data_IF_934200903478
#
_entry.id   IF_934200903478
#
_cell.length_a   1.000
_cell.length_b   1.000
_cell.length_c   1.000
_cell.angle_alpha   90.00
_cell.angle_beta   90.00
_cell.angle_gamma   90.00
#
_symmetry.space_group_name_H-M   'P 1'
#
loop_
_entity.id
_entity.type
_entity.pdbx_description
1 polymer ?
#
# COMPACT_ATOMS: atom_id res chain seq x y z
N UNK A 1 0.70 -10.40 0.85
CA UNK A 1 -0.27 -10.86 -0.65
C UNK A 1 -1.82 -9.97 -0.31
N UNK A 2 -2.01 -10.63 0.76
CA UNK A 2 -3.14 -10.20 1.27
C UNK A 2 -3.76 -8.97 1.61
N UNK A 3 -2.67 -8.24 2.60
CA UNK A 3 -2.61 -7.11 2.85
C UNK A 3 -2.58 -5.51 1.63
N UNK A 4 -2.41 -5.81 0.24
CA UNK A 4 -1.92 -5.53 -0.51
C UNK A 4 -3.19 -5.27 -1.53
N UNK A 5 -4.13 -6.59 -1.99
CA UNK A 5 -5.92 -6.59 -2.34
C UNK A 5 -6.65 -5.90 -1.48
N UNK A 6 -6.50 -5.81 -0.01
CA UNK A 6 -7.31 -4.96 1.30
C UNK A 6 -7.04 -3.58 0.60
N UNK A 7 -5.78 -3.46 0.40
CA UNK A 7 -5.98 -1.79 0.18
C UNK A 7 -6.38 -0.99 -1.43
N UNK A 8 -6.16 -1.84 -2.03
CA UNK A 8 -6.81 -1.88 -3.59
C UNK A 8 -8.39 -1.82 -3.86
N UNK A 9 -9.12 -2.63 -2.42
CA UNK A 9 -9.89 -3.04 -1.54
C UNK A 9 -10.96 -1.53 -1.10
N UNK A 10 -9.86 -0.84 -0.21
CA UNK A 10 -10.07 0.24 0.27
C UNK A 10 -9.88 1.48 0.30
N UNK A 11 -8.76 1.80 -1.11
CA UNK A 11 -8.36 2.94 -1.70
C UNK A 11 -9.19 3.12 -3.04
N UNK A 12 -9.31 2.12 -3.85
CA UNK A 12 -9.94 2.40 -5.19
C UNK A 12 -11.49 2.96 -5.04
N UNK A 13 -12.11 2.56 -4.27
CA UNK A 13 -13.45 3.62 -4.68
C UNK A 13 -13.00 5.09 -4.53
N UNK A 14 -12.59 5.25 -3.07
CA UNK A 14 -12.23 6.99 -3.12
C UNK A 14 -11.30 7.68 -3.87
N UNK A 15 -10.47 6.42 -4.44
CA UNK A 15 -9.85 7.10 -5.84
C UNK A 15 -10.64 7.21 -6.99
N UNK A 16 -11.51 6.82 -7.17
CA UNK A 16 -12.74 6.53 -8.12
C UNK A 16 -13.39 7.92 -8.49
N UNK A 17 -13.78 8.13 -7.10
CA UNK A 17 -14.82 9.07 -6.74
C UNK A 17 -14.10 10.24 -6.88
N UNK A 18 -12.98 10.59 -5.87
CA UNK A 18 -12.55 11.97 -6.03
C UNK A 18 -11.93 12.46 -7.53
N UNK A 19 -11.59 11.02 -8.27
CA UNK A 19 -11.16 11.60 -10.30
C UNK A 19 -13.03 11.83 -10.85
N UNK A 20 -13.60 11.35 -10.20
CA UNK A 20 -15.35 11.78 -11.36
C UNK A 20 -15.55 12.95 -10.53
N UNK A 21 -14.95 13.06 -9.18
CA UNK A 21 -15.59 14.72 -8.63
C UNK A 21 -16.93 14.09 -8.23
N UNK A 22 -17.78 13.57 -7.89
CA UNK A 22 -19.16 13.21 -8.15
C UNK A 22 -19.63 12.57 -6.29
N UNK A 23 -20.27 13.44 -5.79
CA UNK A 23 -20.83 12.92 -4.17
C UNK A 23 -20.67 11.32 -4.22
N UNK A 24 -20.53 10.83 -2.91
CA UNK A 24 -21.26 9.59 -2.94
C UNK A 24 -22.27 9.28 -2.76
N UNK A 25 -23.38 8.42 -3.67
CA UNK A 25 -24.37 8.41 -3.86
C UNK A 25 -25.08 6.73 -3.35
N UNK A 26 -23.95 6.28 -2.80
CA UNK A 26 -24.51 5.01 -2.33
C UNK A 26 -24.79 3.63 -3.05
N UNK A 27 -24.97 4.33 -4.23
CA UNK A 27 -25.90 3.50 -5.53
C UNK A 27 -24.62 2.94 -6.58
N UNK A 28 -24.09 3.62 -6.50
CA UNK A 28 -23.10 3.09 -8.03
C UNK A 28 -22.24 2.11 -7.64
N UNK A 29 -22.16 1.25 -8.71
CA UNK A 29 -21.25 0.18 -9.07
C UNK A 29 -19.85 0.29 -8.31
N UNK A 30 -19.52 1.36 -8.51
CA UNK A 30 -17.87 1.87 -8.28
C UNK A 30 -17.58 2.57 -7.17
N UNK A 31 -18.64 2.37 -6.02
CA UNK A 31 -18.24 2.49 -4.49
C UNK A 31 -18.27 1.36 -4.00
N UNK A 32 -18.64 0.07 -4.55
CA UNK A 32 -18.02 -1.21 -3.99
C UNK A 32 -16.97 -1.77 -4.52
N UNK A 33 -16.20 -1.45 -3.05
CA UNK A 33 -15.21 -1.97 -3.14
C UNK A 33 -14.51 -3.51 -3.27
N UNK A 34 -15.87 -4.23 -2.75
CA UNK A 34 -15.32 -5.51 -3.16
C UNK A 34 -15.50 -6.17 -4.69
N UNK A 35 -16.47 -5.69 -5.06
CA UNK A 35 -16.94 -5.50 -6.74
C UNK A 35 -16.14 -5.11 -7.83
N UNK A 36 -15.33 -3.67 -6.96
CA UNK A 36 -13.67 -3.26 -7.85
C UNK A 36 -12.60 -4.35 -7.60
N UNK A 37 -12.62 -5.24 -6.82
CA UNK A 37 -11.52 -5.52 -6.16
C UNK A 37 -11.15 -7.04 -7.12
N UNK A 38 -12.38 -7.63 -7.42
CA UNK A 38 -12.94 -8.62 -8.22
C UNK A 38 -12.82 -7.82 -9.83
N UNK A 39 -12.93 -7.18 -10.28
CA UNK A 39 -12.97 -6.79 -11.39
C UNK A 39 -10.96 -6.37 -11.95
N UNK A 40 -10.23 -5.94 -10.66
CA UNK A 40 -9.10 -5.69 -10.97
C UNK A 40 -8.36 -6.96 -10.79
N UNK A 41 -8.94 -7.87 -9.80
CA UNK A 41 -8.23 -9.07 -9.88
C UNK A 41 -8.15 -9.58 -11.12
N UNK A 42 -9.28 -10.16 -11.66
CA UNK A 42 -9.91 -10.59 -12.62
C UNK A 42 -9.28 -10.33 -14.02
N UNK A 43 -9.36 -8.95 -14.33
CA UNK A 43 -9.17 -8.07 -15.64
C UNK A 43 -7.53 -7.74 -15.74
N UNK A 44 -6.66 -7.55 -14.52
CA UNK A 44 -5.36 -6.80 -14.53
C UNK A 44 -4.48 -8.27 -13.94
N UNK A 45 -4.56 -8.41 -12.52
CA UNK A 45 -3.74 -8.93 -11.57
C UNK A 45 -3.92 -10.61 -12.12
N UNK A 46 -5.02 -11.25 -12.82
CA UNK A 46 -4.78 -12.31 -12.86
C UNK A 46 -3.30 -12.23 -14.13
N UNK A 47 -4.48 -11.71 -15.32
CA UNK A 47 -2.98 -11.97 -16.68
C UNK A 47 -1.68 -11.51 -16.38
N UNK A 48 -1.22 -10.59 -15.04
CA UNK A 48 -0.19 -9.66 -15.06
C UNK A 48 0.62 -11.31 -14.23
N UNK A 49 -0.37 -12.10 -13.65
CA UNK A 49 0.20 -13.08 -12.91
C UNK A 49 0.63 -14.73 -13.24
N UNK A 50 -0.36 -14.79 -14.53
CA UNK A 50 0.21 -15.81 -15.47
C UNK A 50 1.19 -15.41 -16.06
N UNK A 51 1.99 -14.74 -16.33
CA UNK A 51 3.14 -14.21 -17.06
C UNK A 51 4.07 -15.47 -16.69
N UNK A 52 4.93 -16.21 -17.59
CA UNK A 52 5.55 -17.40 -16.42
C UNK A 52 7.22 -16.84 -17.11
N UNK A 53 7.59 -15.24 -17.45
CA UNK A 53 8.80 -14.71 -17.46
C UNK A 53 8.28 -13.42 -16.68
N UNK A 54 9.82 -12.88 -15.48
CA UNK A 54 9.48 -11.98 -15.34
C UNK A 54 10.39 -10.86 -15.48
N UNK A 55 10.76 -10.86 -16.82
CA UNK A 55 11.98 -9.98 -17.82
C UNK A 55 11.48 -8.53 -17.43
N UNK A 56 10.07 -8.39 -17.70
CA UNK A 56 9.57 -6.88 -18.03
C UNK A 56 9.12 -6.81 -16.54
N UNK A 57 9.11 -7.44 -15.60
CA UNK A 57 8.61 -6.82 -13.97
C UNK A 57 9.17 -5.84 -13.74
N UNK A 58 10.91 -5.72 -13.74
CA UNK A 58 11.94 -5.28 -13.64
C UNK A 58 11.69 -3.45 -14.11
N UNK A 59 11.52 -3.14 -15.73
CA UNK A 59 10.77 -2.01 -15.96
C UNK A 59 10.00 -1.57 -14.55
N UNK A 60 8.62 -2.07 -14.45
CA UNK A 60 7.36 -1.40 -13.59
C UNK A 60 7.91 -1.68 -11.88
N UNK A 61 8.91 -2.29 -11.65
CA UNK A 61 9.36 -2.15 -10.43
C UNK A 61 10.10 -1.09 -10.39
N UNK A 62 11.02 -0.46 -11.29
CA UNK A 62 11.39 0.99 -11.10
C UNK A 62 10.93 2.30 -11.51
N UNK A 63 9.19 2.06 -11.77
CA UNK A 63 8.16 2.72 -11.99
C UNK A 63 7.70 2.99 -10.62
N UNK A 64 7.23 2.15 -9.98
CA UNK A 64 6.89 1.65 -8.47
C UNK A 64 7.50 2.41 -7.50
N UNK A 65 8.86 2.81 -7.84
CA UNK A 65 9.57 3.43 -7.01
C UNK A 65 9.42 4.62 -6.91
N UNK A 66 9.49 4.79 -8.17
CA UNK A 66 9.63 6.02 -8.58
C UNK A 66 7.98 7.08 -8.06
N UNK A 67 7.02 5.91 -7.72
CA UNK A 67 6.09 6.48 -7.47
C UNK A 67 5.92 6.70 -6.06
N UNK A 68 6.72 5.77 -4.81
CA UNK A 68 6.94 6.02 -3.63
C UNK A 68 7.55 6.81 -3.23
N UNK A 69 8.64 7.44 -4.21
CA UNK A 69 9.16 8.81 -3.76
C UNK A 69 8.63 10.14 -3.78
N UNK A 70 7.35 10.12 -4.85
CA UNK A 70 6.56 10.60 -5.19
C UNK A 70 5.51 11.08 -3.55
N UNK A 71 5.03 9.65 -3.86
CA UNK A 71 4.72 9.77 -2.22
C UNK A 71 4.93 10.94 -1.30
N UNK A 72 6.32 10.21 -0.81
CA UNK A 72 7.39 10.69 0.24
C UNK A 72 7.31 12.56 0.11
N UNK A 73 7.59 12.63 -1.25
CA UNK A 73 7.73 13.71 -1.55
C UNK A 73 6.47 14.70 -0.66
N UNK A 74 5.58 14.31 -1.65
CA UNK A 74 4.08 14.86 -1.63
C UNK A 74 3.65 15.34 0.46
N UNK A 75 4.07 14.17 0.80
CA UNK A 75 3.43 13.65 2.43
C UNK A 75 4.40 15.01 2.84
N UNK A 76 5.68 14.86 2.51
CA UNK A 76 6.84 16.25 3.44
C UNK A 76 5.54 17.67 2.64
N UNK A 77 5.66 18.16 1.40
CA UNK A 77 4.52 18.88 1.36
C UNK A 77 3.45 19.20 1.94
N UNK A 78 3.13 18.47 1.70
CA UNK A 78 1.59 18.37 2.74
C UNK A 78 1.65 18.91 4.18
N UNK A 79 2.81 18.49 4.54
CA UNK A 79 2.82 18.88 6.24
C UNK A 79 3.26 20.81 6.42
N UNK A 80 3.22 21.14 5.08
CA UNK A 80 3.71 22.34 5.07
C UNK A 80 2.67 23.47 4.77
N UNK A 81 1.73 22.47 4.20
CA UNK A 81 0.54 23.24 3.36
C UNK A 81 -1.03 22.95 4.25
N UNK A 82 -0.51 21.93 5.27
CA UNK A 82 -2.04 21.94 5.95
C UNK A 82 -1.59 22.55 7.76
N UNK A 83 -2.38 23.83 7.83
CA UNK A 83 -2.79 24.23 9.00
C UNK A 83 -2.74 23.40 9.92
N UNK A 84 -2.35 23.23 11.22
CA UNK A 84 -2.89 23.32 11.93
C UNK A 84 -3.23 24.37 13.39
N UNK A 85 -4.96 24.38 13.81
CA UNK A 85 -5.36 23.01 14.03
C UNK A 85 -6.06 22.87 12.62
N UNK A 86 -6.34 21.44 12.53
CA UNK A 86 -7.49 20.74 11.37
C UNK A 86 -8.24 21.48 11.21
N UNK A 87 -9.24 21.54 10.27
CA UNK A 87 -10.36 22.27 9.78
C UNK A 87 -11.24 21.36 10.00
N UNK A 88 -12.36 21.48 10.96
CA UNK A 88 -13.00 20.97 10.97
C UNK A 88 -14.30 20.96 9.93
N UNK A 89 -14.34 19.87 9.14
CA UNK A 89 -15.87 19.61 7.96
C UNK A 89 -16.20 20.64 7.60
N UNK A 90 -16.21 20.42 6.10
CA UNK A 90 -17.18 21.26 5.04
C UNK A 90 -17.97 22.25 5.12
N UNK A 91 -17.21 23.71 5.23
CA UNK A 91 -17.45 24.84 5.07
C UNK A 91 -17.09 25.81 4.21
N UNK A 92 -16.90 25.51 2.90
CA UNK A 92 -16.80 26.78 1.83
C UNK A 92 -17.10 27.70 2.34
N UNK A 93 -16.36 29.05 2.53
CA UNK A 93 -17.08 30.04 3.09
C UNK A 93 -17.14 30.44 4.41
N UNK A 94 -16.91 31.57 5.29
CA UNK A 94 -17.42 32.56 5.49
C UNK A 94 -16.51 33.25 6.72
N UNK A 95 -15.49 34.22 6.82
CA UNK A 95 -15.21 35.29 7.56
C UNK A 95 -13.80 35.18 8.19
N UNK A 96 -13.19 36.35 8.32
CA UNK A 96 -12.38 36.53 9.28
C UNK A 96 -12.62 36.36 11.22
N UNK A 97 -12.36 35.17 11.67
CA UNK A 97 -12.47 35.29 13.37
C UNK A 97 -13.79 34.59 13.94
N UNK A 98 -13.41 33.36 14.07
CA UNK A 98 -13.99 32.23 15.23
C UNK A 98 -12.58 31.37 15.67
N UNK A 99 -12.27 32.08 16.85
CA UNK A 99 -11.37 31.10 17.33
C UNK A 99 -12.14 30.34 18.06
N UNK A 100 -12.73 28.94 17.75
CA UNK A 100 -13.28 27.92 17.98
C UNK A 100 -12.08 27.62 19.01
N UNK A 101 -12.32 27.24 20.23
CA UNK A 101 -11.20 26.58 21.16
C UNK A 101 -10.80 25.08 21.13
N UNK A 102 -10.22 24.85 20.04
CA UNK A 102 -9.25 24.04 19.45
C UNK A 102 -8.13 24.12 20.59
N UNK A 103 -7.96 22.92 21.59
CA UNK A 103 -7.20 22.88 22.40
C UNK A 103 -5.56 23.14 22.05
N UNK A 104 -5.11 24.11 21.76
CA UNK A 104 -3.49 24.33 21.19
C UNK A 104 -2.64 23.20 21.61
N UNK A 105 -3.14 21.48 22.33
CA UNK A 105 -2.67 20.77 22.77
C UNK A 105 -2.59 19.49 21.59
N UNK A 106 -3.70 19.73 21.06
CA UNK A 106 -4.04 18.50 20.16
C UNK A 106 -2.61 18.69 18.60
N UNK A 107 -2.26 19.77 18.71
CA UNK A 107 -1.35 19.97 17.66
C UNK A 107 0.37 19.72 18.13
N UNK A 108 0.09 19.48 19.30
CA UNK A 108 1.84 18.59 20.08
C UNK A 108 2.08 17.63 19.74
N UNK A 109 2.94 17.19 19.16
CA UNK A 109 4.00 15.92 19.54
C UNK A 109 4.06 15.00 20.71
N UNK A 110 3.67 13.87 20.68
CA UNK A 110 3.80 13.13 22.00
C UNK A 110 4.74 12.10 21.81
N UNK A 111 6.17 12.06 21.93
CA UNK A 111 7.02 11.26 21.91
C UNK A 111 6.88 9.86 22.51
N UNK A 112 6.47 9.97 23.31
CA UNK A 112 6.50 8.32 23.42
C UNK A 112 4.52 8.33 24.63
N UNK A 113 4.09 7.22 23.99
CA UNK A 113 2.74 6.79 24.39
C UNK A 113 2.26 5.80 24.73
N UNK A 114 2.47 4.94 25.78
CA UNK A 114 2.83 2.89 25.82
C UNK A 114 0.99 2.90 25.45
N UNK A 115 0.38 2.19 24.67
CA UNK A 115 -1.38 1.88 24.82
C UNK A 115 -0.76 0.14 24.16
N UNK A 116 -2.25 -0.24 24.67
CA UNK A 116 -2.56 -1.22 23.25
C UNK A 116 -3.03 -1.52 22.23
N UNK A 117 -2.73 -0.20 21.56
CA UNK A 117 -3.10 0.67 20.17
C UNK A 117 -1.62 0.07 19.74
N UNK A 118 -0.40 0.73 20.72
CA UNK A 118 1.44 0.56 20.44
C UNK A 118 1.55 -0.78 20.17
N UNK A 119 0.51 -1.57 20.48
CA UNK A 119 1.20 -2.93 20.02
C UNK A 119 1.30 -3.58 18.75
N UNK A 120 -0.10 -2.96 18.35
CA UNK A 120 -0.23 -3.12 16.81
C UNK A 120 1.27 -2.70 16.03
N UNK A 121 1.56 -1.47 15.80
CA UNK A 121 2.95 -1.39 15.53
C UNK A 121 4.38 -2.26 15.03
N UNK A 122 4.58 -3.34 16.20
CA UNK A 122 5.00 -4.31 16.14
C UNK A 122 5.18 -4.96 15.22
N UNK A 123 4.29 -5.29 15.07
CA UNK A 123 4.23 -6.53 13.50
C UNK A 123 3.60 -5.69 12.57
N UNK A 124 3.47 -4.53 12.44
CA UNK A 124 3.33 -3.78 11.08
C UNK A 124 4.38 -3.39 10.77
N UNK A 125 5.70 -3.30 11.75
CA UNK A 125 6.88 -2.52 11.62
C UNK A 125 7.60 -3.89 11.13
N UNK A 126 7.62 -5.36 11.49
CA UNK A 126 7.87 -6.48 10.85
C UNK A 126 7.83 -6.90 9.59
N UNK A 127 5.99 -6.42 9.12
CA UNK A 127 6.13 -6.52 8.05
C UNK A 127 6.40 -5.58 6.61
N UNK A 128 7.01 -4.55 6.97
CA UNK A 128 7.33 -4.04 6.42
C UNK A 128 8.78 -3.69 5.70
N UNK A 129 9.18 -4.86 6.34
CA UNK A 129 10.44 -5.28 6.39
C UNK A 129 10.71 -6.58 5.86
N UNK A 130 9.40 -7.02 5.20
CA UNK A 130 9.39 -8.61 4.64
C UNK A 130 10.29 -8.68 3.61
N UNK A 131 11.37 -8.38 3.03
CA UNK A 131 11.66 -8.55 1.70
C UNK A 131 12.59 -9.89 1.57
N UNK A 132 12.09 -11.10 2.94
CA UNK A 132 13.15 -12.04 2.50
C UNK A 132 12.89 -12.72 1.43
N UNK A 133 11.27 -12.89 1.38
CA UNK A 133 10.89 -14.04 0.05
C UNK A 133 11.54 -13.42 -1.61
N UNK A 134 11.82 -12.33 -1.30
CA UNK A 134 12.45 -11.59 -2.44
C UNK A 134 14.10 -12.02 -2.95
N UNK A 135 14.43 -12.34 -1.94
CA UNK A 135 15.77 -12.49 -1.56
C UNK A 135 16.14 -13.53 -2.82
N UNK A 136 16.17 -14.99 -2.63
CA UNK A 136 15.78 -15.99 -3.81
C UNK A 136 15.68 -15.11 -5.35
N UNK A 137 14.64 -14.68 -5.85
CA UNK A 137 14.48 -14.13 -7.44
C UNK A 137 15.38 -13.20 -7.52
N UNK A 138 15.76 -12.02 -6.72
CA UNK A 138 16.84 -11.37 -6.87
C UNK A 138 18.46 -11.89 -6.82
N UNK A 139 18.34 -12.93 -6.19
CA UNK A 139 19.83 -13.60 -6.52
C UNK A 139 20.02 -14.29 -7.88
N UNK A 140 18.99 -14.68 -7.97
CA UNK A 140 18.74 -15.58 -9.58
C UNK A 140 19.36 -14.50 -10.60
N UNK A 141 18.85 -13.20 -11.10
CA UNK A 141 18.87 -12.19 -11.70
C UNK A 141 19.86 -11.51 -11.44
N UNK A 142 20.79 -11.74 -10.67
CA UNK A 142 22.19 -10.59 -9.95
C UNK A 142 23.37 -10.74 -11.52
N UNK A 143 23.86 -10.08 -11.86
CA UNK A 143 24.56 -10.45 -12.66
C UNK A 143 26.06 -10.67 -12.06
N UNK A 144 26.20 -11.91 -12.48
CA UNK A 144 27.11 -12.49 -11.83
C UNK A 144 27.29 -12.52 -9.77
N UNK A 145 26.27 -13.46 -9.40
CA UNK A 145 25.65 -13.30 -8.05
C UNK A 145 27.08 -13.70 -6.91
N UNK A 146 26.87 -13.04 -6.11
CA UNK A 146 27.85 -13.38 -4.73
C UNK A 146 27.25 -12.94 -3.44
N UNK A 147 27.66 -14.07 -2.85
CA UNK A 147 27.49 -13.61 -1.45
C UNK A 147 27.77 -11.61 -1.27
N UNK A 148 28.64 -11.84 -0.97
CA UNK A 148 29.08 -10.47 -0.75
C UNK A 148 28.52 -8.81 -2.12
N UNK A 149 28.03 -9.43 -2.93
CA UNK A 149 27.06 -8.31 -3.92
C UNK A 149 25.56 -8.32 -3.24
N UNK A 150 25.36 -9.47 -2.80
CA UNK A 150 23.77 -9.60 -2.65
C UNK A 150 23.72 -9.21 -1.06
N UNK A 151 24.55 -8.96 -0.29
CA UNK A 151 24.65 -8.61 1.03
C UNK A 151 25.07 -6.80 0.90
N UNK A 152 25.47 -6.41 0.42
CA UNK A 152 25.25 -5.24 -0.34
C UNK A 152 24.38 -4.86 -1.23
N UNK A 153 23.60 -5.51 -2.23
CA UNK A 153 22.31 -4.97 -2.45
C UNK A 153 21.07 -4.90 -1.50
N UNK A 154 21.14 -6.01 -0.64
CA UNK A 154 20.28 -6.24 0.46
C UNK A 154 20.57 -4.68 1.45
N UNK A 155 21.89 -4.52 2.02
CA UNK A 155 22.05 -3.13 2.89
C UNK A 155 21.55 -2.06 2.00
N UNK A 156 21.90 -1.52 0.70
CA UNK A 156 21.12 -0.96 0.21
C UNK A 156 19.85 -0.42 0.54
N UNK A 157 19.30 -1.66 -0.09
CA UNK A 157 17.75 -1.89 -0.37
C UNK A 157 16.70 -1.30 1.04
N UNK A 158 17.55 -1.82 2.21
CA UNK A 158 16.95 -1.83 3.50
C UNK A 158 17.04 -0.35 4.02
N UNK A 159 18.18 0.07 3.79
CA UNK A 159 18.82 1.66 4.48
C UNK A 159 17.61 2.38 3.58
N UNK A 160 17.78 2.12 2.13
CA UNK A 160 16.91 3.24 1.31
C UNK A 160 15.25 3.37 1.89
N UNK A 161 14.80 1.77 1.99
CA UNK A 161 13.29 1.64 2.95
C UNK A 161 13.30 2.39 3.89
N UNK A 162 14.10 1.75 4.77
CA UNK A 162 13.75 3.03 5.94
C UNK A 162 13.98 4.19 5.89
N UNK A 163 14.27 4.92 5.03
CA UNK A 163 14.56 6.64 5.11
C UNK A 163 12.81 7.41 4.72
N UNK A 164 12.86 5.76 3.86
CA UNK A 164 11.41 6.66 2.94
C UNK A 164 10.47 5.98 3.87
N UNK A 165 10.32 5.11 4.39
CA UNK A 165 9.44 5.10 5.46
C UNK A 165 9.35 5.88 6.69
N UNK A 166 10.80 6.41 7.56
CA UNK A 166 10.73 7.35 8.92
C UNK A 166 10.18 8.65 7.79
N UNK A 167 10.91 9.15 6.77
CA UNK A 167 10.14 10.43 6.29
C UNK A 167 8.82 10.68 6.50
N UNK A 168 8.32 9.78 5.27
CA UNK A 168 6.76 9.21 5.24
C UNK A 168 5.79 9.41 6.45
N UNK A 169 6.38 8.32 7.84
CA UNK A 169 5.91 8.27 8.73
C UNK A 169 6.05 9.63 9.78
N UNK A 170 7.32 10.53 10.12
CA UNK A 170 7.12 11.54 10.77
C UNK A 170 6.43 12.32 10.13
N UNK A 171 6.67 12.82 8.96
CA UNK A 171 6.22 14.09 8.21
C UNK A 171 4.03 13.72 8.17
N UNK A 172 3.87 12.48 7.81
CA UNK A 172 2.49 11.81 8.02
C UNK A 172 1.92 12.12 9.45
N UNK A 173 2.29 11.65 10.53
CA UNK A 173 2.44 12.12 11.69
C UNK A 173 2.48 13.01 12.00
N UNK A 174 3.36 13.97 12.04
CA UNK A 174 3.54 15.65 12.52
C UNK A 174 2.25 16.39 11.15
N UNK A 175 1.28 15.72 10.28
CA UNK A 175 0.26 16.26 9.62
C UNK A 175 -0.92 16.07 10.64
N UNK A 176 -1.05 15.03 11.02
CA UNK A 176 -2.54 14.53 11.34
C UNK A 176 -2.62 14.82 13.34
N UNK A 177 -1.32 13.99 13.90
CA UNK A 177 -0.98 14.47 14.96
C UNK A 177 -2.05 13.12 16.02
N UNK A 178 -2.42 13.55 16.96
CA UNK A 178 -3.59 12.47 17.13
C UNK A 178 -4.94 11.98 16.50
N UNK A 179 -5.13 12.43 15.33
CA UNK A 179 -5.58 12.17 14.57
C UNK A 179 -5.44 11.11 13.30
N UNK A 180 -4.73 11.19 13.30
CA UNK A 180 -3.80 10.04 12.27
C UNK A 180 -5.15 8.69 12.16
N UNK A 181 -5.68 8.42 11.00
CA UNK A 181 -6.87 7.42 10.60
C UNK A 181 -5.57 5.73 9.89
N UNK A 182 -5.71 4.89 10.21
CA UNK A 182 -5.27 3.21 9.69
C UNK A 182 -4.52 3.77 8.64
N UNK A 183 -5.02 4.36 7.29
CA UNK A 183 -4.52 4.37 5.77
C UNK A 183 -4.30 6.32 6.03
N UNK A 184 -3.34 6.31 5.74
CA UNK A 184 -2.90 7.93 5.65
C UNK A 184 -3.47 8.66 4.45
N UNK A 185 -3.54 8.11 3.42
CA UNK A 185 -4.34 8.62 2.24
C UNK A 185 -5.64 8.81 2.21
N UNK A 186 -6.53 8.00 3.06
CA UNK A 186 -8.25 8.19 3.48
C UNK A 186 -7.96 9.06 4.30
N UNK A 187 -7.07 9.78 4.89
CA UNK A 187 -6.71 10.40 5.61
C UNK A 187 -6.91 12.04 5.20
N UNK A 188 -5.61 12.46 4.34
CA UNK A 188 -5.69 13.24 3.01
C UNK A 188 -7.00 13.60 2.17
N UNK A 189 -7.71 12.16 2.01
CA UNK A 189 -8.89 12.49 1.21
C UNK A 189 -9.75 13.14 2.15
N UNK A 190 -10.60 13.05 3.29
CA UNK A 190 -10.95 13.33 4.52
C UNK A 190 -11.08 15.06 4.61
N UNK A 191 -9.82 15.44 4.24
CA UNK A 191 -9.50 17.07 4.85
C UNK A 191 -9.31 17.64 3.81
N UNK A 192 -8.89 17.15 2.39
CA UNK A 192 -8.02 17.86 1.22
C UNK A 192 -9.10 17.02 0.14
N UNK A 193 -10.20 17.51 -0.28
CA UNK A 193 -11.01 16.76 -0.74
C UNK A 193 -10.38 17.39 -2.46
N UNK A 194 -10.51 17.19 -3.01
CA UNK A 194 -10.31 17.54 -4.77
C UNK A 194 -8.64 17.83 -4.96
N UNK A 195 -8.01 18.24 -4.10
CA UNK A 195 -6.65 18.66 -4.37
C UNK A 195 -6.08 17.43 -5.36
N UNK A 196 -5.82 18.25 -6.58
CA UNK A 196 -4.61 17.57 -7.49
C UNK A 196 -3.62 16.38 -6.96
N UNK A 197 -2.97 16.96 -6.71
CA UNK A 197 -1.62 16.21 -5.59
C UNK A 197 -1.86 14.82 -4.83
N UNK A 198 -2.97 15.14 -4.15
CA UNK A 198 -3.24 13.66 -3.35
C UNK A 198 -4.21 12.67 -4.12
N UNK A 199 -4.57 13.52 -5.14
CA UNK A 199 -5.37 12.58 -6.12
C UNK A 199 -4.39 11.75 -6.79
N UNK A 200 -3.18 12.27 -7.42
CA UNK A 200 -2.63 12.08 -8.16
C UNK A 200 -1.48 11.14 -7.66
N UNK A 201 -1.19 11.41 -6.39
CA UNK A 201 -0.20 10.14 -5.41
C UNK A 201 -1.06 9.24 -5.37
N UNK A 202 -2.50 9.20 -4.85
CA UNK A 202 -3.36 8.19 -4.51
C UNK A 202 -3.14 6.77 -5.87
N UNK A 203 -3.52 7.27 -7.15
CA UNK A 203 -3.59 6.87 -8.09
C UNK A 203 -1.95 6.30 -7.96
N UNK A 204 -1.08 7.13 -8.18
CA UNK A 204 0.50 6.18 -8.34
C UNK A 204 0.31 5.08 -7.45
N UNK A 205 0.00 5.73 -6.11
CA UNK A 205 0.46 4.23 -5.02
C UNK A 205 -0.82 3.10 -5.31
N UNK A 206 -1.92 3.39 -6.23
CA UNK A 206 -2.67 2.20 -6.15
C UNK A 206 -1.91 1.42 -7.55
N UNK A 207 -1.27 2.05 -8.38
CA UNK A 207 -0.88 1.41 -9.47
C UNK A 207 0.68 0.94 -9.23
N UNK A 208 1.59 1.50 -7.76
CA UNK A 208 2.57 0.68 -7.22
C UNK A 208 2.46 -0.40 -6.46
N UNK A 209 1.27 -0.85 -5.98
CA UNK A 209 0.38 -1.63 -5.38
C UNK A 209 0.44 -2.54 -5.94
N UNK A 210 -0.84 -2.42 -7.10
CA UNK A 210 -0.97 -3.20 -8.29
C UNK A 210 0.05 -3.67 -9.15
N UNK A 211 1.34 -3.30 -9.16
CA UNK A 211 2.19 -4.25 -9.57
C UNK A 211 3.01 -4.51 -8.78
N UNK A 212 2.52 -4.39 -7.79
CA UNK A 212 3.35 -5.01 -7.00
C UNK A 212 2.91 -6.57 -6.49
N UNK A 213 1.42 -6.69 -6.81
CA UNK A 213 0.96 -7.96 -6.49
C UNK A 213 1.16 -9.52 -6.96
N UNK A 214 1.60 -9.10 -8.33
CA UNK A 214 2.24 -10.54 -9.35
C UNK A 214 3.37 -10.18 -8.68
N UNK A 215 4.09 -9.67 -8.17
CA UNK A 215 5.50 -9.77 -7.82
C UNK A 215 5.77 -10.80 -7.28
N UNK A 216 4.80 -10.27 -5.85
CA UNK A 216 4.90 -11.51 -4.73
C UNK A 216 4.20 -12.48 -4.66
N UNK A 217 3.25 -12.57 -6.34
CA UNK A 217 2.32 -14.25 -6.18
C UNK A 217 3.43 -15.23 -7.10
N UNK A 218 4.54 -14.72 -8.06
CA UNK A 218 5.45 -15.13 -8.20
C UNK A 218 6.23 -16.00 -7.73
N UNK A 219 7.06 -15.82 -6.68
CA UNK A 219 7.49 -17.03 -5.36
C UNK A 219 6.68 -17.63 -4.87
N UNK A 220 5.83 -17.16 -4.56
CA UNK A 220 4.71 -17.76 -3.78
C UNK A 220 3.99 -18.92 -4.16
N UNK A 221 3.44 -18.64 -5.79
CA UNK A 221 3.37 -19.78 -6.66
C UNK A 221 4.51 -21.44 -6.88
N UNK A 222 5.69 -20.74 -7.47
CA UNK A 222 6.97 -21.74 -7.48
C UNK A 222 6.96 -22.19 -5.61
N UNK A 223 6.61 -21.76 -5.08
CA UNK A 223 7.05 -22.50 -3.20
C UNK A 223 5.48 -23.69 -3.22
N UNK A 224 4.84 -22.74 -3.96
CA UNK A 224 3.37 -24.06 -3.90
C UNK A 224 3.56 -25.52 -4.48
N UNK A 225 4.32 -24.83 -6.00
CA UNK A 225 4.10 -26.20 -6.88
C UNK A 225 5.38 -27.11 -6.54
N UNK A 226 6.33 -26.41 -5.60
CA UNK A 226 8.02 -26.88 -5.45
C UNK A 226 7.27 -28.27 -3.94
N UNK A 227 6.72 -27.31 -3.43
CA UNK A 227 5.96 -28.01 -1.98
C UNK A 227 5.00 -29.27 -2.50
N UNK A 228 3.97 -29.28 -3.57
CA UNK A 228 2.76 -30.06 -4.08
C UNK A 228 3.16 -31.26 -4.83
N UNK A 229 3.93 -30.51 -5.70
CA UNK A 229 4.23 -31.56 -7.28
C UNK A 229 6.25 -31.68 -7.37
N UNK A 230 6.81 -31.14 -6.13
CA UNK A 230 8.45 -31.77 -6.42
C UNK A 230 9.08 -30.63 -7.60
N UNK A 231 10.25 -31.02 -8.18
CA UNK A 231 11.30 -30.37 -9.55
C UNK A 231 10.57 -30.60 -10.60
N UNK A 232 9.39 -31.41 -10.60
CA UNK A 232 8.58 -31.37 -12.09
C UNK A 232 8.61 -30.88 -13.21
N UNK A 233 9.06 -31.09 -14.26
CA UNK A 233 9.01 -30.44 -15.34
C UNK A 233 7.65 -29.61 -15.55
N UNK A 234 7.88 -28.36 -16.48
CA UNK A 234 6.82 -27.06 -16.13
C UNK A 234 5.94 -27.73 -16.71
N UNK A 235 4.76 -27.78 -16.33
CA UNK A 235 3.39 -27.83 -17.33
C UNK A 235 2.37 -26.41 -16.79
N UNK A 236 1.73 -26.39 -17.85
CA UNK A 236 0.96 -24.73 -17.91
C UNK A 236 -0.31 -25.20 -17.20
N UNK A 237 -0.92 -26.39 -17.14
CA UNK A 237 -2.01 -27.03 -16.13
C UNK A 237 -1.84 -26.85 -14.80
N UNK A 238 -0.61 -27.18 -14.36
CA UNK A 238 -0.44 -26.79 -12.77
C UNK A 238 -0.28 -25.64 -12.55
N UNK A 239 0.20 -24.97 -13.28
CA UNK A 239 0.89 -23.40 -13.49
C UNK A 239 -0.58 -22.43 -13.09
N UNK A 240 -1.31 -22.82 -13.82
CA UNK A 240 -2.56 -22.31 -14.09
C UNK A 240 -3.77 -22.57 -13.06
N UNK A 241 -3.54 -23.53 -12.31
CA UNK A 241 -4.25 -24.36 -11.57
C UNK A 241 -3.80 -23.79 -10.06
N UNK A 242 -2.39 -23.47 -10.20
CA UNK A 242 -1.99 -23.13 -8.82
C UNK A 242 -2.19 -21.29 -8.37
N UNK A 243 -2.13 -21.01 -9.69
CA UNK A 243 -2.52 -19.31 -9.87
C UNK A 243 -3.42 -19.23 -9.57
N UNK A 244 -4.80 -19.65 -9.91
CA UNK A 244 -5.80 -19.58 -9.79
C UNK A 244 -6.11 -19.68 -7.77
N UNK A 245 -5.58 -21.17 -8.05
CA UNK A 245 -5.70 -21.33 -6.20
C UNK A 245 -5.38 -19.97 -5.32
N UNK A 246 -3.81 -19.54 -5.35
CA UNK A 246 -3.31 -19.05 -4.82
C UNK A 246 -4.44 -17.72 -4.47
N UNK A 247 -4.74 -16.74 -5.83
CA UNK A 247 -5.08 -15.81 -6.06
C UNK A 247 -7.00 -15.97 -5.12
N UNK A 248 -7.77 -17.15 -5.66
CA UNK A 248 -8.90 -16.92 -4.92
C UNK A 248 -8.84 -17.26 -3.25
N UNK A 249 -7.86 -17.82 -2.77
CA UNK A 249 -7.34 -17.91 -1.06
C UNK A 249 -7.18 -16.27 -0.55
N UNK A 250 -6.19 -15.36 -1.43
CA UNK A 250 -6.36 -14.48 -1.12
C UNK A 250 -6.89 -13.05 -1.20
N UNK A 251 -7.97 -13.48 -2.83
CA UNK A 251 -9.05 -12.30 -2.70
C UNK A 251 -10.13 -13.07 -1.43
N UNK A 252 -10.40 -13.95 -1.39
CA UNK A 252 -11.07 -14.27 -0.14
C UNK A 252 -10.96 -13.50 1.27
N UNK A 253 -9.80 -13.76 1.72
CA UNK A 253 -8.86 -13.02 2.77
C UNK A 253 -9.11 -12.05 2.20
N UNK A 254 -8.88 -10.77 1.26
CA UNK A 254 -9.05 -9.73 1.60
C UNK A 254 -10.24 -8.86 1.59
N UNK A 255 -11.36 -9.87 1.12
CA UNK A 255 -12.66 -9.72 0.99
C UNK A 255 -13.55 -9.54 2.51
N UNK A 256 -12.97 -10.84 3.14
CA UNK A 256 -13.74 -10.71 4.46
C UNK A 256 -12.72 -10.74 5.96
N UNK A 257 -11.91 -9.84 5.30
CA UNK A 257 -11.00 -8.71 6.63
C UNK A 257 -11.69 -7.38 6.43
N UNK A 258 -11.96 -7.08 7.75
CA UNK A 258 -12.86 -5.71 7.75
C UNK A 258 -11.72 -4.43 8.27
N UNK A 259 -10.55 -4.79 8.27
CA UNK A 259 -9.56 -4.03 9.13
C UNK A 259 -8.42 -4.56 8.55
N UNK A 260 -7.22 -3.41 8.15
CA UNK A 260 -6.13 -3.82 7.54
C UNK A 260 -4.87 -4.05 8.55
N UNK A 261 -5.10 -3.64 10.42
CA UNK A 261 -4.34 -3.50 11.26
C UNK A 261 -4.52 -5.07 11.92
N UNK A 262 -6.03 -5.69 11.55
CA UNK A 262 -6.18 -6.72 12.37
C UNK A 262 -5.02 -8.07 11.23
N UNK A 263 -5.31 -7.73 9.80
CA UNK A 263 -4.23 -8.50 8.86
C UNK A 263 -2.75 -8.55 9.06
N UNK A 264 -2.72 -7.03 9.51
CA UNK A 264 -0.91 -7.06 10.06
C UNK A 264 -0.94 -7.39 11.60
N UNK A 265 -1.46 -7.34 12.36
CA UNK A 265 -1.98 -7.67 13.84
C UNK A 265 -1.70 -9.11 14.00
N UNK A 266 -2.16 -10.38 13.12
CA UNK A 266 -1.58 -11.67 13.41
C UNK A 266 -0.36 -11.96 12.91
N UNK A 267 0.17 -11.37 12.37
CA UNK A 267 1.85 -11.35 11.68
C UNK A 267 2.70 -11.42 12.26
#
# INVERSE_FOLDING_TARGET
MSSYLFILKSELPAAICSLLGVENTGTAWYENGKLLLVIITVFVVLPLSLLPKIGFLGYTSGISFIFILYFTVVVVVKKWSIPCPLPQNGTRLRGPFEVSNSSASDCTPKLFVVSVKSAYAIPTMAFSFLCHTAILPIYCELQRPSKSKMQNVSNIGIGLSFLLYFISALFGYLTFYGRVKSELLLGYDYYLLGDIMVMTVRVAILLSVLLTVPLIHFPARKALILLLFGGRSFCWRIHIISTLIILSVVLMLAIFVPDIRAVFGIV
#
